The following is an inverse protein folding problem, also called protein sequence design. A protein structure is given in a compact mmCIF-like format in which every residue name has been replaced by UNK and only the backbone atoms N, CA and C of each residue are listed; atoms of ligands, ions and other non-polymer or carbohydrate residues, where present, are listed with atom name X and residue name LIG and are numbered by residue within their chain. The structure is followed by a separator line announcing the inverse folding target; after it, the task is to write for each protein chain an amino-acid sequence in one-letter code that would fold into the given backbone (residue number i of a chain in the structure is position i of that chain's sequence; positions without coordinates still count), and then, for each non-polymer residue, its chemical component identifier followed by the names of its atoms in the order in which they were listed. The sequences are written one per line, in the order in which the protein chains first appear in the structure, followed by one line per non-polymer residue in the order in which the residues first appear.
data_IF_755452140402
#
_entry.id   IF_755452140402
#
_cell.length_a   1.000
_cell.length_b   1.000
_cell.length_c   1.000
_cell.angle_alpha   90.00
_cell.angle_beta   90.00
_cell.angle_gamma   90.00
#
_symmetry.space_group_name_H-M   'P 1'
#
loop_
_entity.id
_entity.type
_entity.pdbx_description
1 polymer ?
#
# COMPACT_ATOMS: atom_id res chain seq x y z
N UNK A 1 -21.24 -7.51 -18.93
CA UNK A 1 -20.81 -8.28 -18.18
C UNK A 1 -19.74 -8.87 -18.00
N UNK A 2 -18.89 -7.51 -17.49
CA UNK A 2 -16.84 -7.42 -17.34
C UNK A 2 -16.43 -7.50 -15.92
N UNK A 3 -16.08 -9.47 -16.33
CA UNK A 3 -15.62 -10.34 -14.85
C UNK A 3 -14.81 -9.55 -14.24
N UNK A 4 -14.58 -9.25 -12.84
CA UNK A 4 -13.88 -9.02 -12.02
C UNK A 4 -12.95 -10.19 -12.02
N UNK A 5 -11.55 -10.02 -13.14
CA UNK A 5 -10.50 -11.37 -13.57
C UNK A 5 -9.37 -10.87 -13.19
N UNK A 6 -8.95 -10.61 -11.89
CA UNK A 6 -7.97 -10.71 -11.04
C UNK A 6 -7.89 -11.86 -10.43
N UNK A 7 -6.53 -12.58 -11.27
CA UNK A 7 -5.62 -14.03 -11.33
C UNK A 7 -5.60 -13.76 -9.99
N UNK A 8 -5.69 -15.08 -9.30
CA UNK A 8 -4.89 -15.29 -8.67
C UNK A 8 -3.61 -15.37 -8.15
N UNK A 9 -2.47 -16.03 -6.85
CA UNK A 9 -1.56 -15.82 -7.19
C UNK A 9 -1.11 -17.48 -7.71
N UNK A 10 -2.12 -18.48 -7.60
CA UNK A 10 -2.23 -19.23 -8.03
C UNK A 10 -2.40 -19.70 -9.40
N UNK A 11 -3.97 -18.47 -9.99
CA UNK A 11 -3.13 -18.90 -10.94
C UNK A 11 -2.71 -18.28 -11.62
N UNK A 12 -1.87 -16.98 -11.75
CA UNK A 12 -0.57 -16.80 -12.23
C UNK A 12 0.31 -17.36 -12.30
N UNK A 13 0.20 -18.10 -11.36
CA UNK A 13 1.77 -19.00 -10.96
C UNK A 13 1.74 -20.26 -11.28
N UNK A 14 0.90 -21.12 -12.28
CA UNK A 14 0.25 -21.56 -12.88
C UNK A 14 0.73 -20.87 -14.52
N UNK A 15 0.21 -19.84 -15.05
CA UNK A 15 0.39 -19.41 -16.33
C UNK A 15 2.29 -19.53 -16.58
N UNK A 16 2.66 -18.72 -15.45
CA UNK A 16 3.80 -19.01 -15.24
C UNK A 16 5.16 -19.98 -15.45
N UNK A 17 4.19 -21.19 -14.94
CA UNK A 17 4.70 -22.51 -14.97
C UNK A 17 5.09 -22.84 -16.53
N UNK A 18 4.11 -22.57 -17.37
CA UNK A 18 3.44 -22.94 -18.94
C UNK A 18 4.03 -22.14 -20.11
N UNK A 19 4.71 -20.80 -19.24
CA UNK A 19 4.91 -19.82 -20.63
C UNK A 19 6.43 -19.32 -20.66
N UNK A 20 7.08 -19.67 -21.54
CA UNK A 20 8.37 -19.85 -22.11
C UNK A 20 9.19 -18.55 -21.96
N UNK A 21 8.16 -17.28 -22.27
CA UNK A 21 8.04 -15.72 -22.48
C UNK A 21 7.12 -15.23 -21.90
N UNK A 22 7.52 -14.08 -20.72
CA UNK A 22 7.13 -13.14 -19.92
C UNK A 22 7.35 -11.81 -20.58
N UNK A 23 6.15 -10.99 -21.34
CA UNK A 23 6.22 -9.98 -21.97
C UNK A 23 5.81 -8.95 -20.62
N UNK A 24 6.50 -7.71 -21.06
CA UNK A 24 5.80 -6.31 -20.49
C UNK A 24 5.88 -5.19 -21.24
N UNK A 25 5.11 -4.98 -22.15
CA UNK A 25 5.10 -3.40 -22.80
C UNK A 25 4.68 -2.65 -22.42
N UNK A 26 4.34 -2.28 -21.03
CA UNK A 26 4.27 -1.38 -20.71
C UNK A 26 5.07 0.16 -21.04
N UNK A 27 4.19 1.30 -21.39
CA UNK A 27 5.28 2.32 -21.35
C UNK A 27 5.04 3.10 -20.51
N UNK A 28 4.94 3.02 -18.93
CA UNK A 28 5.10 3.42 -18.33
C UNK A 28 4.76 2.64 -17.03
N UNK A 29 5.63 2.42 -15.90
CA UNK A 29 5.60 1.26 -15.28
C UNK A 29 6.37 1.12 -14.13
N UNK A 30 6.12 1.88 -12.31
CA UNK A 30 7.05 2.01 -11.39
C UNK A 30 7.42 0.76 -11.12
N UNK A 31 6.43 0.21 -9.97
CA UNK A 31 6.39 -1.10 -9.12
C UNK A 31 5.72 -2.46 -9.66
N UNK A 32 6.42 -2.73 -10.49
CA UNK A 32 5.79 -3.89 -11.29
C UNK A 32 6.37 -5.42 -10.61
N UNK A 33 5.37 -6.33 -9.61
CA UNK A 33 6.18 -7.76 -8.37
C UNK A 33 5.80 -8.24 -9.75
N UNK A 34 5.21 -8.57 -11.45
CA UNK A 34 4.62 -9.87 -11.85
C UNK A 34 6.14 -10.71 -12.68
N UNK A 35 7.16 -9.58 -13.40
CA UNK A 35 8.29 -10.00 -13.96
C UNK A 35 9.19 -10.71 -12.72
N UNK A 36 9.09 -10.33 -11.56
CA UNK A 36 9.65 -10.92 -10.51
C UNK A 36 9.00 -12.33 -10.01
N UNK A 37 8.14 -11.96 -9.92
CA UNK A 37 7.00 -13.27 -9.84
C UNK A 37 7.53 -14.39 -10.58
N UNK A 38 7.37 -13.98 -12.10
CA UNK A 38 7.96 -14.89 -12.79
C UNK A 38 9.00 -15.71 -12.87
N UNK A 39 10.19 -14.99 -12.62
CA UNK A 39 11.33 -14.99 -12.57
C UNK A 39 11.61 -16.18 -11.12
N UNK A 40 10.99 -15.71 -10.20
CA UNK A 40 10.81 -16.65 -8.85
C UNK A 40 10.46 -18.02 -9.35
N UNK A 41 9.21 -18.27 -10.26
CA UNK A 41 8.28 -19.59 -10.76
C UNK A 41 9.25 -20.16 -11.26
N UNK A 42 10.39 -19.77 -12.27
CA UNK A 42 11.03 -20.06 -12.94
C UNK A 42 12.49 -21.14 -11.90
N UNK A 43 12.47 -20.28 -11.30
CA UNK A 43 13.52 -20.52 -10.28
C UNK A 43 13.11 -22.09 -9.58
N UNK A 44 11.86 -21.80 -8.98
CA UNK A 44 11.30 -22.83 -8.27
C UNK A 44 11.09 -23.91 -8.67
N UNK A 45 10.76 -24.07 -10.38
CA UNK A 45 10.33 -25.21 -11.24
C UNK A 45 11.56 -25.77 -11.66
N UNK A 46 12.72 -25.02 -11.37
CA UNK A 46 13.99 -25.15 -11.96
C UNK A 46 13.87 -25.25 -13.93
N UNK A 47 13.15 -24.29 -14.06
CA UNK A 47 12.93 -24.22 -15.60
C UNK A 47 13.57 -22.94 -16.09
N UNK A 48 13.87 -23.13 -17.11
CA UNK A 48 14.00 -21.33 -17.91
C UNK A 48 12.69 -20.79 -18.57
N UNK A 49 13.58 -19.67 -18.98
CA UNK A 49 12.39 -18.69 -19.77
C UNK A 49 13.08 -17.31 -20.02
N UNK A 50 12.30 -16.51 -20.30
CA UNK A 50 13.16 -15.22 -20.74
C UNK A 50 11.97 -14.33 -20.70
N UNK A 51 12.67 -13.01 -19.98
CA UNK A 51 11.88 -12.22 -19.52
C UNK A 51 12.03 -10.72 -20.83
N UNK A 52 11.38 -10.08 -21.37
CA UNK A 52 11.13 -9.30 -22.32
C UNK A 52 10.18 -8.21 -21.82
N UNK A 53 11.06 -6.99 -21.42
CA UNK A 53 10.64 -5.75 -20.66
C UNK A 53 10.78 -4.65 -21.53
N UNK A 54 9.78 -3.73 -21.41
CA UNK A 54 10.14 -2.21 -22.06
C UNK A 54 10.79 -1.43 -21.43
N UNK A 55 12.07 -1.10 -21.99
CA UNK A 55 12.99 0.29 -21.48
C UNK A 55 12.44 1.64 -20.35
N UNK A 56 11.23 1.59 -20.82
CA UNK A 56 10.50 2.41 -19.58
C UNK A 56 9.66 1.89 -18.61
N UNK A 57 9.97 0.44 -18.27
CA UNK A 57 9.33 -0.29 -16.68
C UNK A 57 10.51 0.23 -15.79
N UNK A 58 10.28 -0.30 -14.55
CA UNK A 58 11.17 -0.23 -13.35
C UNK A 58 11.94 -1.32 -13.55
N UNK A 59 11.50 -2.23 -13.57
CA UNK A 59 12.25 -3.52 -13.17
C UNK A 59 13.04 -3.93 -14.57
N UNK A 60 13.02 -3.38 -15.80
CA UNK A 60 13.72 -3.57 -16.85
C UNK A 60 15.59 -2.64 -16.18
N UNK A 61 15.46 -1.91 -15.18
CA UNK A 61 16.86 -1.66 -14.35
C UNK A 61 17.51 -2.34 -13.44
N UNK A 62 16.47 -3.24 -13.10
CA UNK A 62 17.44 -4.10 -12.04
C UNK A 62 17.54 -6.07 -12.85
N UNK A 63 16.27 -5.95 -13.26
CA UNK A 63 16.45 -7.50 -13.90
C UNK A 63 17.51 -7.29 -15.69
N UNK A 64 18.81 -7.53 -14.98
CA UNK A 64 19.78 -7.32 -15.79
C UNK A 64 19.74 -8.79 -16.92
N UNK A 65 18.89 -9.66 -16.66
CA UNK A 65 19.26 -10.87 -17.58
C UNK A 65 17.86 -10.15 -18.53
N UNK A 66 17.30 -9.83 -18.39
CA UNK A 66 15.74 -9.69 -19.50
C UNK A 66 16.26 -8.82 -20.52
N UNK A 67 15.52 -8.87 -21.24
CA UNK A 67 15.47 -8.52 -22.95
C UNK A 67 14.82 -7.17 -22.89
N UNK A 68 15.56 -6.06 -23.66
CA UNK A 68 15.15 -4.74 -23.50
C UNK A 68 14.04 -4.44 -24.39
N UNK A 69 12.99 -3.95 -24.87
CA UNK A 69 12.16 -3.33 -25.84
C UNK A 69 11.78 -2.04 -25.62
N UNK A 70 12.12 -1.61 -26.88
CA UNK A 70 10.88 -0.41 -26.95
C UNK A 70 9.75 -0.27 -27.23
N UNK A 71 8.96 0.25 -26.62
CA UNK A 71 7.22 -0.60 -27.25
C UNK A 71 6.41 0.40 -27.90
N UNK A 72 7.28 1.73 -28.29
CA UNK A 72 7.00 2.49 -29.27
C UNK A 72 7.52 1.66 -30.61
N UNK A 73 8.71 1.03 -30.86
CA UNK A 73 8.94 0.66 -31.92
C UNK A 73 8.11 -0.44 -32.39
N UNK A 74 7.15 -1.59 -32.80
CA UNK A 74 7.19 -2.49 -32.69
C UNK A 74 7.32 -3.59 -33.43
N UNK A 75 8.46 -3.36 -34.60
CA UNK A 75 9.47 -3.78 -35.48
C UNK A 75 10.54 -4.48 -34.65
N UNK A 76 11.19 -3.74 -33.61
CA UNK A 76 11.77 -3.90 -32.50
C UNK A 76 11.44 -5.03 -31.59
N UNK A 77 9.75 -4.61 -31.36
CA UNK A 77 9.38 -5.79 -30.09
C UNK A 77 9.46 -6.63 -30.83
N UNK A 78 8.44 -7.13 -32.15
CA UNK A 78 8.71 -8.47 -32.88
C UNK A 78 10.19 -9.08 -32.85
N UNK A 79 10.92 -8.25 -33.31
CA UNK A 79 12.15 -8.88 -33.31
C UNK A 79 12.91 -9.80 -32.24
N UNK A 80 12.53 -9.18 -30.49
CA UNK A 80 13.16 -9.49 -29.71
C UNK A 80 11.96 -10.46 -28.91
N UNK A 81 10.86 -10.66 -29.49
CA UNK A 81 10.14 -11.93 -29.13
C UNK A 81 10.75 -12.80 -29.82
N UNK A 82 10.14 -12.72 -31.16
CA UNK A 82 11.45 -13.58 -32.02
C UNK A 82 12.22 -14.42 -31.52
N UNK A 83 13.47 -13.34 -30.94
CA UNK A 83 14.38 -13.75 -30.73
C UNK A 83 14.68 -14.46 -29.51
N UNK A 84 13.47 -14.03 -28.55
CA UNK A 84 13.29 -14.55 -26.84
C UNK A 84 12.93 -16.11 -26.87
N UNK A 85 11.50 -16.64 -28.73
CA UNK A 85 11.57 -17.48 -28.81
C UNK A 85 12.49 -18.44 -28.88
N UNK A 86 13.87 -18.22 -29.77
CA UNK A 86 14.15 -19.17 -30.76
C UNK A 86 15.45 -18.64 -29.51
N UNK A 87 15.89 -18.38 -28.63
CA UNK A 87 16.90 -18.42 -27.75
C UNK A 87 17.41 -19.63 -27.44
N UNK A 88 18.24 -19.67 -27.68
CA UNK A 88 19.18 -21.42 -26.90
C UNK A 88 19.11 -21.14 -25.40
N UNK A 89 18.98 -22.86 -24.76
CA UNK A 89 18.60 -22.94 -23.51
C UNK A 89 19.62 -22.79 -22.38
N UNK A 90 20.62 -22.73 -23.41
CA UNK A 90 22.45 -22.05 -22.19
C UNK A 90 21.83 -20.45 -22.53
N UNK A 91 21.70 -19.86 -23.12
CA UNK A 91 21.67 -18.49 -22.73
C UNK A 91 20.60 -18.35 -22.29
N UNK A 92 19.26 -18.81 -22.14
CA UNK A 92 17.82 -18.65 -21.05
C UNK A 92 18.68 -18.56 -19.86
N UNK A 93 18.54 -20.05 -19.66
CA UNK A 93 19.13 -20.43 -17.67
C UNK A 93 20.12 -19.52 -17.37
N UNK A 94 21.16 -18.40 -18.35
CA UNK A 94 22.46 -17.87 -18.02
C UNK A 94 21.64 -16.54 -17.80
N UNK A 95 20.94 -15.92 -18.47
CA UNK A 95 20.25 -15.06 -18.46
C UNK A 95 19.27 -14.64 -17.16
N UNK A 96 18.33 -15.95 -16.40
CA UNK A 96 17.26 -15.78 -15.56
C UNK A 96 18.29 -16.22 -14.72
N UNK A 97 19.32 -16.64 -14.55
CA UNK A 97 20.40 -17.20 -13.05
C UNK A 97 20.47 -15.93 -12.52
N UNK A 98 21.14 -14.66 -13.40
CA UNK A 98 21.10 -13.27 -13.42
C UNK A 98 20.11 -12.62 -12.54
N UNK A 99 19.29 -12.71 -12.81
CA UNK A 99 17.78 -12.08 -12.49
C UNK A 99 17.87 -12.68 -11.18
N UNK A 100 17.69 -13.98 -11.05
CA UNK A 100 17.15 -15.04 -9.50
C UNK A 100 18.02 -14.45 -8.38
N UNK A 101 19.46 -14.28 -8.81
CA UNK A 101 20.39 -14.31 -7.71
C UNK A 101 20.03 -12.44 -7.20
N UNK A 102 19.67 -11.86 -8.13
CA UNK A 102 19.31 -10.32 -7.43
C UNK A 102 17.73 -10.43 -6.45
N UNK A 103 16.35 -10.90 -7.53
CA UNK A 103 15.73 -10.78 -6.75
C UNK A 103 15.76 -11.73 -5.18
N UNK A 104 16.20 -12.51 -5.48
CA UNK A 104 16.17 -13.71 -3.66
C UNK A 104 17.02 -12.81 -2.70
N UNK A 105 18.18 -11.68 -3.32
CA UNK A 105 18.66 -10.58 -2.47
C UNK A 105 18.46 -9.38 -1.66
N UNK A 106 17.57 -9.30 -2.69
CA UNK A 106 17.09 -7.72 -2.73
C UNK A 106 14.74 -7.75 -2.19
N UNK A 107 14.87 -8.29 -0.95
CA UNK A 107 13.70 -8.79 -0.66
C UNK A 107 12.72 -7.10 -0.04
N UNK A 108 11.28 -7.37 -0.03
CA UNK A 108 10.62 -5.69 0.43
C UNK A 108 11.00 -5.39 1.64
N UNK A 109 11.39 -6.86 2.85
CA UNK A 109 12.06 -6.45 4.10
C UNK A 109 12.79 -5.48 4.33
N UNK A 110 14.02 -6.29 3.46
CA UNK A 110 15.49 -5.45 2.96
C UNK A 110 15.20 -3.76 2.28
N UNK A 111 14.36 -3.69 1.46
CA UNK A 111 14.07 -2.29 1.14
C UNK A 111 13.58 -1.47 2.66
N UNK A 112 12.18 -1.95 2.76
CA UNK A 112 12.16 -1.19 4.43
C UNK A 112 13.12 -1.23 5.25
N UNK A 113 13.65 -1.85 5.36
CA UNK A 113 15.00 -1.69 6.54
C UNK A 113 15.87 -0.73 6.40
N UNK A 114 16.17 -0.98 4.58
CA UNK A 114 16.66 0.38 3.90
C UNK A 114 16.40 1.75 4.43
N UNK A 115 15.20 2.15 3.77
CA UNK A 115 14.13 3.04 4.04
C UNK A 115 13.96 3.93 5.58
N UNK A 116 13.84 2.82 6.03
CA UNK A 116 13.68 3.39 7.77
C UNK A 116 15.32 3.64 8.18
N UNK A 117 16.25 3.14 7.91
CA UNK A 117 17.76 3.03 8.58
C UNK A 117 17.96 5.03 7.98
N UNK A 118 17.80 5.24 6.29
CA UNK A 118 17.79 6.15 5.70
C UNK A 118 17.06 7.45 6.49
N UNK A 119 16.06 7.43 6.89
CA UNK A 119 15.35 8.20 8.16
C UNK A 119 16.03 8.31 8.77
N UNK A 120 16.15 7.10 9.55
CA UNK A 120 16.69 7.71 11.14
C UNK A 120 18.31 8.47 10.91
N UNK A 121 19.12 8.03 9.89
CA UNK A 121 20.36 8.95 9.66
C UNK A 121 20.00 10.06 9.25
N UNK A 122 18.81 10.74 8.90
CA UNK A 122 19.21 12.22 8.60
C UNK A 122 18.69 12.93 9.54
N UNK A 123 17.96 12.40 11.05
CA UNK A 123 17.78 12.41 11.97
C UNK A 123 19.03 12.74 12.94
N UNK A 124 20.07 11.49 12.84
CA UNK A 124 21.12 11.89 13.59
C UNK A 124 22.30 12.56 12.70
N UNK A 125 22.14 13.09 11.65
CA UNK A 125 22.97 14.18 10.91
C UNK A 125 22.75 15.46 11.23
N UNK A 126 21.62 15.82 11.78
CA UNK A 126 21.45 17.34 12.39
C UNK A 126 20.97 16.88 13.58
N UNK A 127 21.58 16.08 14.71
CA UNK A 127 21.83 15.92 16.08
C UNK A 127 22.90 15.53 16.18
N UNK A 128 23.44 16.20 15.52
CA UNK A 128 25.44 16.27 15.80
C UNK A 128 24.78 17.57 15.68
N UNK A 129 24.51 18.41 16.17
CA UNK A 129 24.52 19.72 16.85
C UNK A 129 23.84 19.79 17.72
N UNK A 130 23.76 19.40 18.68
CA UNK A 130 22.61 19.14 19.97
C UNK A 130 23.75 18.51 20.96
N UNK A 131 23.95 18.25 21.97
CA UNK A 131 24.92 17.62 23.54
C UNK A 131 23.31 16.48 23.33
N UNK A 132 24.23 15.78 24.41
CA UNK A 132 23.17 13.86 24.13
C UNK A 132 22.11 14.52 25.75
N UNK A 133 20.87 13.69 25.17
CA UNK A 133 20.00 13.23 26.68
C UNK A 133 19.75 12.27 25.86
N UNK A 134 19.16 11.33 26.18
CA UNK A 134 18.51 9.73 26.43
C UNK A 134 18.14 9.30 24.98
N UNK A 135 18.53 8.38 24.34
CA UNK A 135 17.99 7.29 23.51
C UNK A 135 16.99 7.21 23.59
N UNK A 136 15.61 6.88 22.96
CA UNK A 136 14.70 6.40 23.26
C UNK A 136 14.69 5.52 22.81
N UNK A 137 14.24 3.93 22.73
CA UNK A 137 14.18 2.85 22.21
C UNK A 137 13.43 3.09 20.98
N UNK A 138 13.56 2.47 19.85
CA UNK A 138 12.94 2.77 18.36
C UNK A 138 11.40 2.14 18.92
N UNK A 139 10.17 2.67 18.75
CA UNK A 139 9.00 2.05 18.87
C UNK A 139 8.78 1.13 17.96
N UNK A 140 8.62 -0.53 18.00
CA UNK A 140 8.49 -1.09 17.52
C UNK A 140 6.82 -1.34 17.12
N UNK A 141 6.51 -0.19 16.17
CA UNK A 141 5.66 -0.36 14.98
C UNK A 141 5.01 0.77 14.31
N UNK A 142 5.54 0.42 13.37
CA UNK A 142 4.92 1.23 11.98
C UNK A 142 4.19 -0.03 10.59
N UNK A 143 5.41 -1.23 11.22
CA UNK A 143 4.35 -2.16 10.45
C UNK A 143 3.75 -3.60 10.71
N UNK A 144 3.35 -3.72 12.13
CA UNK A 144 3.13 -5.11 13.20
C UNK A 144 1.79 -4.50 13.47
N UNK A 145 0.95 -4.63 12.84
CA UNK A 145 -0.89 -4.88 13.74
C UNK A 145 -0.79 -6.17 14.44
N UNK A 146 -1.05 -6.18 15.66
CA UNK A 146 -0.88 -6.99 17.11
C UNK A 146 -0.10 -8.06 17.12
N UNK A 147 0.58 -7.61 18.41
CA UNK A 147 1.76 -8.47 18.82
C UNK A 147 1.32 -10.16 18.79
N UNK A 148 2.04 -10.52 17.59
CA UNK A 148 1.31 -12.38 17.78
C UNK A 148 1.04 -12.69 16.01
N UNK A 149 1.16 -11.98 15.36
CA UNK A 149 0.79 -12.54 13.53
C UNK A 149 1.80 -11.98 12.82
N UNK A 150 2.72 -13.17 12.66
CA UNK A 150 3.60 -13.05 11.89
C UNK A 150 3.56 -12.69 10.30
N UNK A 151 3.72 -11.75 9.71
CA UNK A 151 3.59 -11.53 8.10
C UNK A 151 3.43 -12.88 7.75
N UNK A 152 2.26 -13.13 7.01
CA UNK A 152 2.22 -14.73 5.83
C UNK A 152 1.30 -15.77 6.50
N UNK A 153 0.87 -15.73 7.75
CA UNK A 153 -0.36 -16.25 8.71
C UNK A 153 -1.77 -15.75 7.89
N UNK A 154 -2.36 -16.97 7.79
CA UNK A 154 -3.70 -16.00 7.03
C UNK A 154 -4.72 -15.94 8.11
N UNK A 155 -4.88 -14.61 8.21
CA UNK A 155 -6.22 -14.02 9.26
C UNK A 155 -7.12 -14.98 9.35
N UNK A 156 -7.37 -15.59 10.72
CA UNK A 156 -8.52 -16.36 10.71
C UNK A 156 -10.09 -15.30 10.24
N UNK A 157 -10.72 -15.54 9.54
CA UNK A 157 -11.97 -15.41 9.15
C UNK A 157 -12.87 -15.01 10.02
N UNK A 158 -13.63 -13.69 10.41
CA UNK A 158 -14.32 -13.03 11.00
C UNK A 158 -15.25 -13.75 11.07
N UNK A 159 -15.80 -14.40 12.53
CA UNK A 159 -17.04 -15.30 13.30
C UNK A 159 -18.13 -14.58 13.17
N UNK A 160 -19.09 -14.45 12.73
CA UNK A 160 -20.26 -13.50 13.22
C UNK A 160 -21.19 -13.59 14.32
N UNK A 161 -20.74 -15.33 14.81
CA UNK A 161 -21.30 -15.67 15.76
C UNK A 161 -20.45 -15.07 17.06
N UNK A 162 -19.70 -15.31 16.98
CA UNK A 162 -18.36 -14.46 17.89
C UNK A 162 -18.42 -13.30 18.57
N UNK A 163 -18.82 -12.58 16.88
CA UNK A 163 -18.80 -10.77 16.99
C UNK A 163 -20.52 -10.70 17.54
N UNK A 164 -21.35 -11.55 17.24
CA UNK A 164 -22.66 -11.35 17.57
C UNK A 164 -22.52 -11.28 19.16
N UNK A 165 -22.35 -12.24 19.62
CA UNK A 165 -22.42 -12.75 21.07
C UNK A 165 -21.14 -11.62 21.74
N UNK A 166 -20.35 -11.32 21.07
CA UNK A 166 -19.77 -10.19 21.95
C UNK A 166 -20.36 -9.03 21.90
N UNK A 167 -20.92 -8.73 20.88
CA UNK A 167 -21.79 -7.38 20.60
C UNK A 167 -22.90 -7.25 21.82
N UNK A 168 -23.81 -8.21 21.92
CA UNK A 168 -24.81 -8.63 22.87
C UNK A 168 -24.64 -8.26 24.13
N UNK A 169 -23.38 -8.82 24.34
CA UNK A 169 -22.86 -8.94 25.64
C UNK A 169 -22.10 -7.77 26.54
N UNK A 170 -21.81 -7.04 25.40
CA UNK A 170 -20.75 -6.38 25.95
C UNK A 170 -21.92 -5.17 26.35
N UNK A 171 -21.15 -3.94 27.00
CA UNK A 171 -21.86 -2.71 27.75
C UNK A 171 -21.14 -1.70 27.20
N UNK A 172 -20.03 -1.60 26.53
CA UNK A 172 -19.41 -0.40 26.07
C UNK A 172 -18.84 -1.01 24.52
N UNK A 173 -18.88 -0.53 23.89
CA UNK A 173 -18.39 -1.09 22.40
C UNK A 173 -18.00 0.09 21.89
N UNK A 174 -16.59 -0.02 21.23
CA UNK A 174 -15.79 0.66 19.86
C UNK A 174 -15.77 0.08 19.21
N UNK A 175 -16.05 0.48 17.77
CA UNK A 175 -15.97 0.32 16.59
C UNK A 175 -15.39 1.29 15.63
N UNK A 176 -14.34 0.39 14.93
CA UNK A 176 -13.33 1.24 14.33
C UNK A 176 -13.27 0.74 13.14
N UNK A 177 -13.51 1.62 11.72
CA UNK A 177 -13.95 1.83 10.33
C UNK A 177 -12.81 2.31 9.99
N UNK A 178 -12.91 1.81 8.82
CA UNK A 178 -11.69 2.31 7.11
C UNK A 178 -12.53 2.92 6.61
N UNK A 179 -12.30 4.02 5.81
CA UNK A 179 -12.96 5.05 5.38
C UNK A 179 -13.06 4.13 3.70
N UNK A 180 -11.99 4.78 3.26
CA UNK A 180 -10.74 3.98 1.92
C UNK A 180 -10.99 2.61 1.95
N UNK A 181 -10.97 2.08 0.78
CA UNK A 181 -11.18 0.27 0.86
C UNK A 181 -12.11 -0.27 1.99
N UNK A 182 -13.02 0.12 2.89
CA UNK A 182 -13.82 -0.41 3.45
C UNK A 182 -14.98 0.25 3.16
N UNK A 183 -15.44 1.06 3.90
CA UNK A 183 -17.04 1.98 3.51
C UNK A 183 -16.99 2.46 1.89
N UNK A 184 -16.05 2.78 1.67
CA UNK A 184 -15.74 3.70 -0.29
C UNK A 184 -14.94 2.11 -0.46
N UNK A 185 -15.88 1.31 -1.60
CA UNK A 185 -15.00 0.58 -2.63
C UNK A 185 -14.55 1.03 -4.04
N UNK A 186 -13.56 1.76 -3.50
CA UNK A 186 -12.87 2.12 -4.96
C UNK A 186 -12.57 1.24 -5.75
N UNK A 187 -12.94 1.34 -7.06
CA UNK A 187 -12.31 0.46 -8.37
C UNK A 187 -11.05 0.09 -8.11
N UNK A 188 -10.91 -1.32 -8.35
CA UNK A 188 -9.38 -1.74 -8.09
C UNK A 188 -8.41 -0.69 -9.18
N UNK A 189 -8.52 -0.02 -9.74
CA UNK A 189 -7.93 0.65 -11.18
C UNK A 189 -7.60 1.90 -10.30
N UNK A 190 -8.11 2.35 -9.51
CA UNK A 190 -8.22 3.75 -8.58
C UNK A 190 -7.37 3.99 -7.62
N UNK A 191 -7.30 2.38 -7.07
CA UNK A 191 -7.16 2.23 -5.56
C UNK A 191 -5.93 2.66 -5.19
N UNK A 192 -4.80 2.42 -6.44
CA UNK A 192 -3.26 2.81 -5.99
C UNK A 192 -3.46 4.20 -6.33
N UNK A 193 -3.99 5.52 -6.53
CA UNK A 193 -3.82 6.27 -7.02
C UNK A 193 -4.14 7.38 -5.90
N UNK A 194 -4.82 6.81 -4.82
CA UNK A 194 -5.34 7.22 -3.23
C UNK A 194 -5.81 9.19 -3.87
N UNK A 195 -7.00 8.62 -4.99
CA UNK A 195 -7.73 9.84 -5.76
C UNK A 195 -8.54 10.08 -4.65
N UNK A 196 -8.96 10.99 -3.57
CA UNK A 196 -9.92 10.80 -2.83
C UNK A 196 -11.33 11.60 -3.03
N UNK A 197 -10.57 12.24 -4.81
CA UNK A 197 -12.01 13.38 -5.27
C UNK A 197 -12.52 12.68 -6.77
N UNK A 198 -13.77 12.97 -6.81
CA UNK A 198 -14.33 12.92 -8.03
C UNK A 198 -13.69 13.73 -9.11
N UNK A 199 -14.07 13.78 -10.64
CA UNK A 199 -13.49 15.07 -11.85
C UNK A 199 -13.69 16.08 -11.29
N UNK A 200 -14.79 16.32 -10.33
CA UNK A 200 -14.96 17.93 -10.23
C UNK A 200 -14.15 17.83 -8.64
N UNK A 201 -13.29 17.40 -8.40
CA UNK A 201 -12.97 17.82 -7.21
C UNK A 201 -13.66 17.80 -5.86
N UNK A 202 -14.37 16.75 -6.17
CA UNK A 202 -15.70 17.14 -4.78
C UNK A 202 -15.34 15.29 -4.05
N UNK A 203 -14.76 15.35 -2.25
CA UNK A 203 -14.62 13.82 -1.29
C UNK A 203 -15.58 13.34 -2.15
N UNK A 204 -14.99 12.02 -2.55
CA UNK A 204 -15.86 10.76 -2.51
C UNK A 204 -16.40 10.43 -1.38
N UNK A 205 -17.66 10.00 -1.54
CA UNK A 205 -18.40 9.47 0.10
C UNK A 205 -19.59 8.37 -0.01
N UNK A 206 -19.45 7.69 1.08
CA UNK A 206 -19.90 6.17 1.04
C UNK A 206 -20.90 6.16 0.21
N UNK A 207 -21.67 4.97 -0.15
CA UNK A 207 -22.86 4.52 -0.57
C UNK A 207 -23.87 4.88 0.57
N UNK A 208 -25.47 5.29 0.10
CA UNK A 208 -26.19 5.50 1.39
C UNK A 208 -26.88 4.12 1.68
N UNK A 209 -26.42 3.19 1.45
CA UNK A 209 -26.33 1.93 2.86
C UNK A 209 -25.23 2.11 3.88
N UNK A 210 -23.81 2.46 3.33
CA UNK A 210 -23.06 2.84 4.12
C UNK A 210 -23.44 3.30 5.15
N UNK A 211 -23.99 4.29 4.73
CA UNK A 211 -24.27 5.84 5.40
C UNK A 211 -25.28 5.34 6.41
N UNK A 212 -26.54 4.66 6.09
CA UNK A 212 -27.34 4.58 6.69
C UNK A 212 -26.68 3.52 7.87
N UNK A 213 -26.08 2.37 7.47
CA UNK A 213 -25.36 1.38 8.39
C UNK A 213 -24.79 2.51 9.75
N UNK A 214 -24.11 3.29 9.72
CA UNK A 214 -23.01 4.57 10.28
C UNK A 214 -24.15 4.76 11.18
N UNK A 215 -25.24 5.22 10.77
CA UNK A 215 -26.44 6.25 11.48
C UNK A 215 -26.84 5.41 12.42
N UNK A 216 -27.59 3.93 12.07
CA UNK A 216 -27.81 2.86 12.87
C UNK A 216 -26.66 2.50 13.83
N UNK A 217 -25.43 2.52 13.74
CA UNK A 217 -24.57 1.95 14.39
C UNK A 217 -24.67 2.97 15.94
N UNK A 218 -24.49 4.59 14.98
CA UNK A 218 -24.24 5.80 16.33
C UNK A 218 -25.55 6.22 16.44
N UNK A 219 -26.75 5.44 16.48
CA UNK A 219 -27.85 5.82 17.30
C UNK A 219 -28.13 4.68 18.63
N UNK A 220 -27.20 3.85 18.73
CA UNK A 220 -27.24 2.88 20.18
C UNK A 220 -25.78 3.50 20.99
N UNK A 221 -26.12 4.07 22.10
CA UNK A 221 -25.89 4.70 23.50
C UNK A 221 -24.39 4.05 23.67
N UNK A 222 -24.44 2.57 23.66
CA UNK A 222 -23.23 1.61 24.11
C UNK A 222 -22.21 1.88 23.62
N UNK A 223 -22.28 2.41 21.83
CA UNK A 223 -21.53 2.57 20.79
C UNK A 223 -20.45 3.73 21.15
N UNK A 224 -19.14 3.27 20.80
CA UNK A 224 -18.28 4.53 20.15
C UNK A 224 -17.98 4.61 18.87
N UNK A 225 -18.00 5.39 17.95
CA UNK A 225 -18.33 4.70 16.35
C UNK A 225 -17.11 5.57 16.04
N UNK A 226 -15.87 5.19 15.26
CA UNK A 226 -14.72 6.06 14.67
C UNK A 226 -14.95 5.58 13.31
N UNK A 227 -14.89 6.58 12.63
CA UNK A 227 -13.96 6.13 10.94
C UNK A 227 -12.78 6.84 10.72
N UNK A 228 -11.96 6.12 10.17
CA UNK A 228 -10.17 6.50 10.18
C UNK A 228 -10.16 6.46 8.42
N UNK A 229 -9.96 7.49 8.36
CA UNK A 229 -8.84 7.51 6.74
C UNK A 229 -7.35 8.70 6.96
N UNK A 230 -6.91 8.44 5.64
CA UNK A 230 -5.74 8.98 5.23
C UNK A 230 -6.01 10.54 4.48
N UNK A 231 -7.54 11.03 4.36
CA UNK A 231 -7.89 11.78 3.78
C UNK A 231 -7.92 12.78 4.86
N UNK A 232 -7.91 14.41 4.19
CA UNK A 232 -8.16 15.73 5.26
C UNK A 232 -9.45 15.73 5.72
N UNK A 233 -9.20 16.53 7.37
CA UNK A 233 -10.04 16.81 8.09
C UNK A 233 -11.40 17.32 7.30
N UNK A 234 -11.08 18.35 6.20
CA UNK A 234 -12.04 18.89 5.57
C UNK A 234 -13.14 17.99 4.83
N UNK A 235 -12.06 16.92 3.91
CA UNK A 235 -12.53 16.08 3.42
C UNK A 235 -13.76 14.94 4.21
N UNK A 236 -12.89 14.86 5.39
CA UNK A 236 -14.17 14.00 6.53
C UNK A 236 -14.73 14.56 6.69
N UNK A 237 -14.89 15.70 7.09
CA UNK A 237 -16.30 16.64 7.10
C UNK A 237 -17.13 16.45 5.97
N UNK A 238 -16.68 17.12 5.14
CA UNK A 238 -17.60 16.98 3.84
C UNK A 238 -18.69 15.69 3.62
N UNK A 239 -18.33 14.65 3.55
CA UNK A 239 -18.24 13.30 3.65
C UNK A 239 -19.04 12.49 4.61
N UNK A 240 -18.78 13.05 6.07
CA UNK A 240 -19.27 12.28 7.24
C UNK A 240 -19.65 13.26 8.64
N UNK A 241 -19.61 14.78 8.20
CA UNK A 241 -19.59 15.33 9.78
C UNK A 241 -21.30 15.46 9.41
N UNK A 242 -22.32 15.12 8.64
CA UNK A 242 -23.60 15.59 9.38
C UNK A 242 -24.32 14.09 9.90
N UNK A 243 -22.92 13.41 10.37
CA UNK A 243 -23.48 11.36 11.14
C UNK A 243 -23.35 12.42 12.85
N UNK A 244 -24.98 12.27 13.39
CA UNK A 244 -24.45 12.42 14.39
C UNK A 244 -24.06 11.37 15.61
N UNK A 245 -23.34 11.66 16.67
CA UNK A 245 -22.54 10.46 17.63
C UNK A 245 -21.63 9.88 16.55
N UNK A 246 -21.07 10.45 15.54
CA UNK A 246 -19.94 9.62 14.95
C UNK A 246 -18.51 10.48 15.19
N UNK A 247 -17.37 9.70 15.70
CA UNK A 247 -15.92 10.37 15.88
C UNK A 247 -15.46 10.02 14.62
N UNK A 248 -14.48 11.12 14.10
CA UNK A 248 -13.75 10.99 12.54
C UNK A 248 -12.51 10.81 13.49
N UNK A 249 -11.43 10.39 12.83
CA UNK A 249 -10.02 10.30 12.35
C UNK A 249 -9.51 10.80 11.06
N UNK A 250 -8.65 11.78 11.27
CA UNK A 250 -8.33 12.43 9.99
C UNK A 250 -6.56 12.04 9.83
N UNK A 251 -6.04 11.84 8.86
CA UNK A 251 -4.68 11.91 8.45
C UNK A 251 -3.57 10.79 9.17
N UNK A 252 -4.68 9.72 9.32
CA UNK A 252 -4.35 8.54 9.59
C UNK A 252 -4.31 8.26 11.68
N UNK A 253 -5.00 9.34 11.54
CA UNK A 253 -5.38 9.34 13.41
C UNK A 253 -4.65 10.74 14.06
N UNK A 254 -4.03 11.14 13.17
CA UNK A 254 -3.43 12.74 13.59
C UNK A 254 -4.49 13.85 14.00
N UNK A 255 -4.76 13.77 13.11
CA UNK A 255 -6.31 14.08 13.85
C UNK A 255 -7.74 13.83 13.67
N UNK A 256 -8.19 13.90 15.43
CA UNK A 256 -9.24 13.37 15.61
C UNK A 256 -10.50 14.07 16.08
N UNK A 257 -11.61 14.20 15.95
CA UNK A 257 -12.74 14.91 16.07
C UNK A 257 -13.92 13.62 16.84
N UNK A 258 -13.79 13.50 18.70
CA UNK A 258 -14.87 12.74 19.38
C UNK A 258 -15.84 12.50 18.54
N UNK A 259 -16.81 11.62 18.85
CA UNK A 259 -17.87 11.42 18.94
C UNK A 259 -19.47 12.79 19.45
N UNK A 260 -20.01 12.99 19.27
CA UNK A 260 -21.04 13.93 19.68
C UNK A 260 -21.65 13.10 20.61
N UNK A 261 -21.56 13.20 22.52
CA UNK A 261 -22.00 12.44 23.61
C UNK A 261 -22.56 13.66 23.99
N UNK A 262 -22.18 15.17 24.05
CA UNK A 262 -22.76 16.10 24.78
C UNK A 262 -22.99 17.39 24.06
N UNK A 263 -23.79 18.46 23.97
CA UNK A 263 -23.95 19.41 23.25
C UNK A 263 -23.24 20.49 22.63
N UNK A 264 -21.95 20.41 23.45
CA UNK A 264 -20.33 20.85 22.28
C UNK A 264 -20.02 20.78 21.03
N UNK A 265 -19.98 21.50 20.38
CA UNK A 265 -19.46 21.43 19.26
C UNK A 265 -17.84 20.48 19.13
N UNK A 266 -18.14 19.31 18.45
CA UNK A 266 -16.51 18.89 18.32
C UNK A 266 -15.67 19.27 17.86
N UNK A 267 -14.57 20.26 18.58
CA UNK A 267 -13.94 20.67 17.84
C UNK A 267 -12.28 19.38 17.14
N UNK A 268 -12.07 19.71 16.04
CA UNK A 268 -10.65 18.81 15.43
C UNK A 268 -9.36 19.05 16.75
N UNK A 269 -8.90 17.80 17.04
CA UNK A 269 -8.09 18.23 18.19
C UNK A 269 -6.77 16.84 17.54
N UNK A 270 -5.68 17.13 17.88
CA UNK A 270 -4.36 16.88 17.43
C UNK A 270 -4.75 15.76 18.47
N UNK A 271 -4.05 14.40 18.26
CA UNK A 271 -4.15 13.35 18.94
C UNK A 271 -3.14 13.69 19.94
N UNK A 272 -3.65 13.30 21.45
CA UNK A 272 -2.66 13.06 22.70
C UNK A 272 -1.82 12.92 22.08
N UNK A 273 -0.61 11.64 21.79
CA UNK A 273 0.04 11.05 21.62
C UNK A 273 1.09 11.82 20.61
N UNK A 274 0.46 13.12 19.74
CA UNK A 274 1.05 13.64 19.01
C UNK A 274 0.83 15.30 19.10
N UNK A 275 0.41 15.67 20.63
CA UNK A 275 0.16 16.92 21.17
C UNK A 275 1.64 17.41 21.83
N UNK A 276 2.93 16.99 21.76
CA UNK A 276 4.13 17.08 22.24
C UNK A 276 5.15 17.44 20.41
N UNK A 277 4.19 17.03 19.51
CA UNK A 277 4.95 17.02 17.99
C UNK A 277 4.44 18.47 17.22
N UNK A 278 3.27 18.95 17.64
CA UNK A 278 2.63 20.23 16.87
C UNK A 278 3.17 21.09 16.61
N UNK A 279 4.41 21.24 17.36
CA UNK A 279 5.41 22.93 16.77
C UNK A 279 6.11 22.26 15.53
N UNK A 280 6.50 21.40 15.33
CA UNK A 280 7.60 20.61 14.43
C UNK A 280 7.09 19.70 13.38
N UNK A 281 6.09 20.41 12.58
CA UNK A 281 6.17 19.49 11.78
C UNK A 281 7.35 19.89 10.83
N UNK A 282 8.33 20.19 11.48
CA UNK A 282 9.77 20.18 10.88
C UNK A 282 10.79 18.47 10.34
N UNK A 283 9.96 17.88 10.91
CA UNK A 283 10.00 16.37 10.52
C UNK A 283 9.62 16.37 8.67
N UNK A 284 8.71 16.52 8.41
CA UNK A 284 8.54 16.73 6.95
C UNK A 284 9.16 17.21 5.87
N UNK A 285 9.94 18.82 6.47
CA UNK A 285 10.57 18.98 5.79
C UNK A 285 11.60 18.33 5.38
N UNK A 286 11.81 17.60 6.63
CA UNK A 286 13.40 16.50 6.23
C UNK A 286 13.28 15.34 5.82
N UNK A 287 12.16 14.53 5.99
CA UNK A 287 11.60 13.39 5.35
C UNK A 287 11.59 13.48 3.65
N UNK A 288 10.83 14.85 3.31
CA UNK A 288 10.42 15.35 2.11
C UNK A 288 11.63 14.81 0.73
N UNK A 289 12.69 15.43 1.25
CA UNK A 289 14.38 14.71 0.06
C UNK A 289 14.44 13.93 0.15
N UNK A 290 13.86 12.71 1.34
CA UNK A 290 14.61 11.29 1.12
C UNK A 290 12.75 11.00 0.15
N UNK A 291 12.24 11.49 0.56
CA UNK A 291 10.66 10.35 -0.18
C UNK A 291 11.38 10.91 -1.07
N UNK A 292 11.00 12.21 -2.19
CA UNK A 292 11.29 12.74 -3.25
C UNK A 292 12.32 12.31 -4.11
N UNK A 293 13.27 11.84 -3.21
CA UNK A 293 14.60 10.56 -3.86
C UNK A 293 14.11 9.49 -4.36
N UNK A 294 13.21 8.69 -3.57
CA UNK A 294 12.57 6.97 -3.32
C UNK A 294 11.78 7.40 -4.80
N UNK A 295 10.79 8.48 -4.72
CA UNK A 295 9.71 8.71 -5.38
C UNK A 295 10.44 8.91 -7.16
N UNK A 296 11.19 9.81 -7.21
CA UNK A 296 12.53 10.28 -8.60
C UNK A 296 12.80 8.53 -8.75
N UNK A 297 13.12 8.13 -8.11
CA UNK A 297 13.67 6.55 -8.85
C UNK A 297 12.29 5.79 -8.98
N UNK A 298 11.35 5.59 -8.53
CA UNK A 298 9.96 4.50 -9.00
C UNK A 298 9.65 5.62 -9.68
N UNK A 299 9.23 6.40 -10.80
CA UNK A 299 8.64 6.70 -12.13
C UNK A 299 7.43 5.80 -12.27
N UNK A 300 6.60 6.49 -11.85
CA UNK A 300 5.19 5.56 -12.22
C UNK A 300 4.72 4.82 -11.35
N UNK A 301 4.90 4.97 -9.90
CA UNK A 301 5.13 4.22 -8.90
C UNK A 301 3.30 5.19 -7.99
N UNK A 302 2.97 6.22 -8.53
CA UNK A 302 2.06 6.82 -8.00
C UNK A 302 0.72 6.81 -7.82
#
# INVERSE_FOLDING_TARGET
MEGDHSWSVYDRLALFSLSHVYLNCATRDGLNLLPFEYVLTKSALRQDGVVVLSEFVGCSHVLNGGVRVNPFNLEHVVEQLDAALSMPADERRARLQKDINFVQEHTTASWLKMAVNDMHRVRSADAASQPAAAAPQPTRALCSWAAGVRAGEPLPPLSLDTITRAYRTACRRVVLLGLDGTLIQQHKVMAHLKNYHDFTGKSLSPPPAALHCLRALCSDPQNAVYVISGRTSQDMEACLGGIAGLGLAAENGYLQRPPRRHADEPSWRVNERSQGASDELSWRELAQPVLARYTSRTNGSY
#
